data_IF_426396289134
#
_entry.id   IF_426396289134
#
_cell.length_a   1.000
_cell.length_b   1.000
_cell.length_c   1.000
_cell.angle_alpha   90.00
_cell.angle_beta   90.00
_cell.angle_gamma   90.00
#
_symmetry.space_group_name_H-M   'P 1'
#
loop_
_entity.id
_entity.type
_entity.pdbx_description
1 polymer ?
#
# COMPACT_ATOMS: atom_id res chain seq x y z
N UNK A 1 -26.66 -42.71 -67.14
CA UNK A 1 -27.30 -41.72 -67.27
C UNK A 1 -26.74 -41.38 -65.75
N UNK A 2 -26.04 -40.52 -65.21
CA UNK A 2 -25.15 -40.45 -63.86
C UNK A 2 -25.87 -39.46 -62.78
N UNK A 3 -26.43 -39.95 -61.44
CA UNK A 3 -26.82 -39.32 -60.78
C UNK A 3 -25.60 -38.75 -59.48
N UNK A 4 -25.87 -37.17 -60.18
CA UNK A 4 -24.88 -36.78 -58.86
C UNK A 4 -25.54 -36.03 -57.56
N UNK A 5 -24.47 -36.96 -56.71
CA UNK A 5 -24.78 -36.30 -55.26
C UNK A 5 -24.74 -34.66 -54.87
N UNK A 6 -25.18 -33.93 -54.46
CA UNK A 6 -24.80 -33.23 -54.04
C UNK A 6 -24.40 -32.73 -52.11
N UNK A 7 -23.17 -32.46 -51.87
CA UNK A 7 -23.07 -32.42 -50.96
C UNK A 7 -22.94 -31.05 -50.12
N UNK A 8 -23.84 -30.50 -49.16
CA UNK A 8 -23.99 -29.02 -48.62
C UNK A 8 -22.55 -28.73 -48.15
N UNK A 9 -22.05 -27.96 -48.54
CA UNK A 9 -20.74 -27.17 -48.13
C UNK A 9 -21.64 -26.58 -46.51
N UNK A 10 -21.16 -26.97 -45.86
CA UNK A 10 -21.38 -25.78 -44.41
C UNK A 10 -20.17 -25.05 -44.40
N UNK A 11 -20.86 -23.59 -44.48
CA UNK A 11 -19.89 -22.41 -43.67
C UNK A 11 -19.59 -22.37 -42.54
N UNK A 12 -18.82 -22.48 -42.24
CA UNK A 12 -18.12 -22.80 -40.46
C UNK A 12 -17.92 -20.93 -40.19
N UNK A 13 -18.87 -20.82 -39.73
CA UNK A 13 -18.77 -19.35 -39.12
C UNK A 13 -17.99 -19.37 -37.87
N UNK A 14 -16.42 -19.18 -37.81
CA UNK A 14 -15.71 -18.77 -36.92
C UNK A 14 -15.67 -17.90 -36.22
N UNK A 15 -16.12 -17.77 -34.55
CA UNK A 15 -16.51 -16.57 -33.81
C UNK A 15 -14.74 -16.45 -33.17
N UNK A 16 -14.79 -15.66 -33.62
CA UNK A 16 -13.38 -15.18 -32.63
C UNK A 16 -14.18 -14.05 -31.49
N UNK A 17 -14.15 -14.75 -30.62
CA UNK A 17 -13.93 -13.93 -29.10
C UNK A 17 -12.53 -13.06 -29.04
N UNK A 18 -12.94 -11.99 -29.25
CA UNK A 18 -11.43 -11.20 -29.06
C UNK A 18 -11.90 -11.18 -27.74
N UNK A 19 -11.42 -11.45 -27.16
CA UNK A 19 -10.95 -11.99 -25.26
C UNK A 19 -10.75 -10.04 -25.24
N UNK A 20 -11.33 -8.98 -24.93
CA UNK A 20 -10.96 -7.36 -24.05
C UNK A 20 -9.80 -7.90 -22.66
N UNK A 21 -8.83 -7.94 -22.61
CA UNK A 21 -8.04 -7.92 -21.59
C UNK A 21 -8.02 -6.79 -20.79
N UNK A 22 -9.05 -6.38 -19.47
CA UNK A 22 -8.56 -5.94 -18.47
C UNK A 22 -7.67 -5.52 -18.63
N UNK A 23 -7.67 -4.08 -18.41
CA UNK A 23 -6.43 -3.81 -17.95
C UNK A 23 -6.18 -3.92 -16.26
N UNK A 24 -5.38 -4.98 -15.48
CA UNK A 24 -5.03 -5.24 -14.37
C UNK A 24 -4.71 -4.04 -13.69
N UNK A 25 -4.64 -3.18 -12.44
CA UNK A 25 -4.02 -2.36 -11.72
C UNK A 25 -2.74 -2.87 -11.58
N UNK A 26 -1.54 -1.85 -11.63
CA UNK A 26 -0.12 -2.39 -11.37
C UNK A 26 0.12 -1.90 -9.84
N UNK A 27 0.75 -2.34 -9.31
CA UNK A 27 1.86 -1.36 -8.09
C UNK A 27 2.68 -0.31 -8.56
N UNK A 28 2.98 0.90 -7.96
CA UNK A 28 4.57 1.09 -7.96
C UNK A 28 5.35 0.63 -6.86
N UNK A 29 4.95 -0.01 -5.64
CA UNK A 29 5.81 -0.19 -4.49
C UNK A 29 4.77 -1.39 -3.86
N UNK A 30 5.59 -2.18 -3.44
CA UNK A 30 4.88 -3.33 -2.47
C UNK A 30 5.99 -3.38 -1.52
N UNK A 31 5.42 -3.25 0.19
CA UNK A 31 5.76 -3.37 1.41
C UNK A 31 5.77 -4.53 1.61
N UNK A 32 6.83 -5.71 2.08
CA UNK A 32 6.70 -7.09 2.51
C UNK A 32 8.09 -7.56 3.45
N UNK A 33 7.83 -8.43 4.41
CA UNK A 33 9.14 -8.97 4.48
C UNK A 33 9.39 -8.51 6.71
N UNK A 34 8.29 -8.03 6.94
CA UNK A 34 8.11 -7.51 8.46
C UNK A 34 6.64 -7.42 8.52
N UNK A 35 6.55 -7.51 10.06
CA UNK A 35 5.16 -7.14 10.58
C UNK A 35 4.62 -6.08 10.04
N UNK A 36 3.41 -6.18 9.78
CA UNK A 36 2.16 -4.74 9.10
C UNK A 36 0.77 -5.31 9.62
N UNK A 37 0.89 -3.96 10.35
CA UNK A 37 -0.39 -3.69 11.63
C UNK A 37 -1.10 -2.92 10.86
N UNK A 38 -2.22 -3.18 10.34
CA UNK A 38 -3.11 -2.35 9.31
C UNK A 38 -4.16 -1.47 10.52
N UNK A 39 -4.27 -1.66 11.81
CA UNK A 39 -5.45 -1.44 12.94
C UNK A 39 -6.73 -1.13 12.49
N UNK A 40 -7.35 -1.99 11.90
CA UNK A 40 -8.41 -2.63 11.26
C UNK A 40 -8.59 -3.56 12.09
N UNK A 41 -9.46 -3.40 12.70
CA UNK A 41 -9.98 -4.70 13.79
C UNK A 41 -10.82 -6.12 13.14
N UNK A 42 -11.39 -6.02 11.96
CA UNK A 42 -11.13 -6.83 10.69
C UNK A 42 -10.12 -8.14 10.46
N UNK A 43 -8.83 -7.25 10.21
CA UNK A 43 -8.02 -7.50 9.61
C UNK A 43 -6.77 -6.88 10.37
N UNK A 44 -6.44 -7.14 11.49
CA UNK A 44 -5.58 -6.21 12.18
C UNK A 44 -4.04 -6.32 12.01
N UNK A 45 -3.32 -7.33 10.78
CA UNK A 45 -2.34 -7.95 10.32
C UNK A 45 -2.45 -7.80 8.71
N UNK A 46 -1.47 -7.88 8.29
CA UNK A 46 -1.30 -8.53 6.87
C UNK A 46 0.35 -8.76 6.64
N UNK A 47 0.59 -9.41 5.38
CA UNK A 47 1.83 -9.89 4.69
C UNK A 47 2.09 -8.73 4.18
N UNK A 48 1.93 -8.00 3.38
CA UNK A 48 2.20 -7.17 2.48
C UNK A 48 1.16 -5.98 1.90
N UNK A 49 2.07 -5.15 1.49
CA UNK A 49 0.98 -3.63 0.98
C UNK A 49 1.15 -3.02 -0.37
N UNK A 50 0.26 -3.34 -1.37
CA UNK A 50 0.93 -2.86 -2.54
C UNK A 50 0.23 -1.30 -2.13
N UNK A 51 0.87 0.06 -3.12
CA UNK A 51 0.74 0.90 -3.60
C UNK A 51 0.64 1.60 -4.71
N UNK A 52 0.09 2.16 -5.26
CA UNK A 52 -0.28 2.98 -6.34
C UNK A 52 -0.47 4.27 -6.85
N UNK A 53 0.49 5.43 -7.44
CA UNK A 53 0.37 7.10 -7.07
C UNK A 53 -0.18 7.81 -5.39
N UNK A 54 0.52 6.75 -4.61
CA UNK A 54 0.48 7.08 -3.09
C UNK A 54 -0.89 6.73 -2.30
N UNK A 55 -1.71 6.21 -3.47
CA UNK A 55 -2.93 5.17 -2.61
C UNK A 55 -2.44 3.70 -2.32
N UNK A 56 -2.88 3.19 -1.42
CA UNK A 56 -3.03 1.44 -1.10
C UNK A 56 -3.75 0.65 -2.18
N UNK A 57 -3.93 0.10 -3.05
CA UNK A 57 -3.98 -0.58 -3.89
C UNK A 57 -4.55 -1.92 -3.39
N UNK A 58 -3.98 -2.83 -2.11
CA UNK A 58 -4.28 -3.85 -1.93
C UNK A 58 -3.26 -3.74 -0.90
N UNK A 59 -4.20 -4.58 0.69
CA UNK A 59 -3.51 -5.33 1.67
C UNK A 59 -3.41 -6.24 2.23
N UNK A 60 -2.84 -7.11 2.46
CA UNK A 60 -3.18 -8.82 2.81
C UNK A 60 -2.13 -9.74 2.85
N UNK A 61 -2.59 -10.76 2.39
CA UNK A 61 -1.72 -12.16 2.18
C UNK A 61 -0.72 -11.76 0.71
N UNK A 62 0.64 -12.11 1.01
CA UNK A 62 1.64 -11.64 0.14
C UNK A 62 1.50 -12.22 -1.34
N UNK A 63 0.85 -13.19 -1.51
CA UNK A 63 0.31 -13.73 -2.64
C UNK A 63 -0.30 -13.47 -3.64
N UNK A 64 -1.73 -12.33 -2.63
CA UNK A 64 -2.89 -11.73 -3.62
C UNK A 64 -1.72 -10.53 -3.76
N UNK A 65 -0.91 -10.08 -2.72
CA UNK A 65 -0.57 -8.34 -2.90
C UNK A 65 0.63 -8.32 -4.05
N UNK A 66 1.34 -9.06 -4.34
CA UNK A 66 2.16 -9.79 -5.28
C UNK A 66 1.49 -10.02 -6.70
N UNK A 67 0.65 -10.30 -6.82
CA UNK A 67 -0.39 -10.49 -8.06
C UNK A 67 -0.31 -9.10 -8.63
N UNK A 68 -0.05 -7.92 -8.34
CA UNK A 68 -0.24 -6.42 -8.78
C UNK A 68 1.35 -6.31 -9.32
N UNK A 69 2.59 -7.30 -8.86
CA UNK A 69 3.33 -6.80 -9.17
C UNK A 69 4.06 -6.55 -11.10
N UNK A 70 4.71 -5.87 -11.23
CA UNK A 70 5.29 -5.87 -12.68
C UNK A 70 7.10 -5.63 -12.62
N UNK A 71 7.72 -6.19 -13.33
CA UNK A 71 8.86 -5.45 -13.98
C UNK A 71 9.49 -3.57 -13.25
N UNK A 72 8.53 -3.07 -13.38
CA UNK A 72 8.52 -1.60 -13.01
C UNK A 72 8.51 -1.25 -11.35
N UNK A 73 7.93 -2.67 -10.83
CA UNK A 73 6.92 -2.17 -9.39
C UNK A 73 8.67 -2.63 -8.23
N UNK A 74 8.90 -1.36 -7.22
CA UNK A 74 9.14 -1.31 -6.35
C UNK A 74 9.22 -2.55 -5.48
N UNK A 75 10.28 -3.43 -4.89
CA UNK A 75 9.92 -4.19 -3.48
C UNK A 75 10.69 -3.59 -2.81
N UNK A 76 9.76 -3.24 -1.27
CA UNK A 76 10.78 -2.84 -0.31
C UNK A 76 10.40 -3.80 0.62
N UNK A 77 11.18 -4.76 1.16
CA UNK A 77 11.84 -5.74 2.15
C UNK A 77 11.98 -4.38 3.33
N UNK A 78 10.91 -5.19 4.68
CA UNK A 78 10.77 -4.29 5.64
C UNK A 78 11.71 -5.04 6.60
N UNK A 79 12.70 -6.27 6.22
CA UNK A 79 13.81 -6.72 7.25
C UNK A 79 13.58 -7.18 8.45
N UNK A 80 12.09 -7.49 8.54
CA UNK A 80 11.30 -8.07 10.13
C UNK A 80 11.12 -6.59 11.06
N UNK A 81 11.18 -5.40 10.08
CA UNK A 81 10.50 -3.86 10.71
C UNK A 81 9.48 -4.01 11.37
N UNK A 82 8.29 -2.87 11.85
CA UNK A 82 7.10 -2.99 11.65
C UNK A 82 6.55 -1.74 11.11
N UNK A 83 5.43 -2.35 9.68
CA UNK A 83 4.95 -0.97 9.08
C UNK A 83 3.02 -0.72 9.41
N UNK A 84 3.08 0.52 9.70
CA UNK A 84 1.47 1.04 10.98
C UNK A 84 1.35 2.36 9.77
N UNK A 85 0.01 2.26 10.36
CA UNK A 85 -0.95 3.67 9.70
C UNK A 85 0.25 4.87 10.08
N UNK A 86 0.29 5.56 9.54
CA UNK A 86 0.81 7.33 10.06
C UNK A 86 -0.18 7.92 11.00
N UNK A 87 0.59 8.49 12.34
CA UNK A 87 -0.03 9.42 13.25
C UNK A 87 -0.70 10.22 13.02
N UNK A 88 -2.00 10.40 13.45
CA UNK A 88 -2.46 11.56 12.73
C UNK A 88 -3.13 12.27 13.92
N UNK A 89 -2.29 13.58 14.08
CA UNK A 89 -2.80 14.96 15.09
C UNK A 89 -3.81 15.47 14.95
N UNK A 90 -4.88 14.80 15.52
CA UNK A 90 -6.64 15.60 15.04
C UNK A 90 -6.35 17.19 16.11
N UNK A 91 -5.83 17.83 16.41
CA UNK A 91 -6.03 18.86 17.80
C UNK A 91 -4.04 19.09 18.04
N UNK A 92 -3.30 19.76 17.09
CA UNK A 92 -1.81 20.39 17.57
C UNK A 92 -1.58 21.97 17.61
N UNK A 93 -1.07 22.11 18.27
CA UNK A 93 -0.55 23.88 18.40
C UNK A 93 1.14 23.87 17.87
N UNK A 94 0.93 23.67 16.31
CA UNK A 94 2.10 23.16 15.60
C UNK A 94 3.11 24.91 15.40
N UNK A 95 2.43 25.38 15.82
CA UNK A 95 3.31 26.68 15.67
C UNK A 95 3.76 27.53 17.15
N UNK A 96 3.07 26.68 18.12
CA UNK A 96 3.43 27.26 18.95
C UNK A 96 4.47 26.26 19.96
N UNK A 97 4.35 24.93 19.46
CA UNK A 97 5.44 23.66 19.29
C UNK A 97 6.74 24.13 18.86
N UNK A 98 6.49 24.40 17.72
CA UNK A 98 7.79 25.33 17.62
C UNK A 98 8.49 26.47 17.85
N UNK A 99 7.73 27.31 18.34
CA UNK A 99 8.32 28.13 19.26
C UNK A 99 9.06 27.96 20.82
N UNK A 100 8.26 27.18 21.23
CA UNK A 100 8.88 26.54 22.58
C UNK A 100 9.79 25.68 21.99
N UNK A 101 10.30 24.81 20.90
CA UNK A 101 11.18 24.04 20.47
C UNK A 101 12.67 25.09 20.06
N UNK A 102 12.57 26.57 20.12
CA UNK A 102 13.36 27.37 19.55
C UNK A 102 13.54 28.22 20.73
N UNK A 103 13.11 27.89 21.81
CA UNK A 103 13.24 28.88 23.09
C UNK A 103 14.50 28.30 23.87
N UNK A 104 14.51 29.09 24.79
CA UNK A 104 15.22 28.38 26.18
C UNK A 104 14.31 27.71 26.95
N UNK A 105 15.01 25.96 27.20
CA UNK A 105 13.96 25.17 27.58
C UNK A 105 14.83 25.77 29.25
N UNK A 106 13.69 26.42 30.44
CA UNK A 106 13.39 26.56 31.49
C UNK A 106 12.65 25.88 32.10
N UNK A 107 12.07 24.58 31.42
CA UNK A 107 10.91 23.76 32.13
C UNK A 107 11.59 22.98 33.01
N UNK A 108 10.69 22.20 34.20
CA UNK A 108 11.37 21.49 35.09
C UNK A 108 10.76 20.29 34.51
N UNK A 109 11.21 18.96 35.15
CA UNK A 109 11.04 17.38 34.95
C UNK A 109 9.66 17.75 34.89
N UNK A 110 9.03 16.88 34.18
CA UNK A 110 10.03 15.91 32.65
C UNK A 110 10.39 16.69 31.32
N UNK A 111 9.52 18.09 31.39
CA UNK A 111 9.86 18.29 29.87
C UNK A 111 11.14 19.35 29.88
N UNK A 112 11.84 19.89 30.64
CA UNK A 112 12.94 20.69 31.22
C UNK A 112 13.84 19.58 32.36
N UNK A 113 14.87 20.29 32.97
CA UNK A 113 16.14 19.58 33.69
C UNK A 113 16.20 20.85 35.01
N UNK A 114 15.04 21.95 35.05
CA UNK A 114 15.40 23.25 35.62
C UNK A 114 14.61 22.48 37.48
N UNK A 115 15.52 22.81 38.15
CA UNK A 115 14.38 22.57 39.41
C UNK A 115 15.13 23.60 40.24
N UNK A 116 15.66 24.43 40.09
CA UNK A 116 15.87 26.06 41.19
C UNK A 116 16.92 26.93 40.45
N UNK A 117 16.76 28.29 40.79
CA UNK A 117 16.84 29.18 39.91
C UNK A 117 18.66 29.13 39.72
N UNK A 118 19.24 28.32 40.32
CA UNK A 118 20.84 28.11 40.32
C UNK A 118 21.02 27.19 39.29
N UNK A 119 19.92 26.48 38.92
CA UNK A 119 20.12 25.32 38.30
C UNK A 119 19.71 25.68 36.56
N UNK A 120 19.59 26.92 36.54
CA UNK A 120 18.85 27.58 35.04
C UNK A 120 20.44 27.56 34.00
#
# INVERSE_FOLDING_TARGET
>A
MVSKAYAPLLLGTGLFLSGIAAAQDTADTIYMGGSILTINDAQPTAEAVAVKDGQILAVGDLADVTSFQTDATQLIDLEGRALLPGFVDSHGHVVMGGIQALSANLLAPPDGKVTDIASL
#
